data_IF_361677432105
#
_entry.id   IF_361677432105
#
_cell.length_a   1.000
_cell.length_b   1.000
_cell.length_c   1.000
_cell.angle_alpha   90.00
_cell.angle_beta   90.00
_cell.angle_gamma   90.00
#
_symmetry.space_group_name_H-M   'P 1'
#
loop_
_entity.id
_entity.type
_entity.pdbx_description
1 polymer ?
#
# COMPACT_ATOMS: atom_id res chain seq x y z
N UNK A 1 11.47 -32.20 24.26
CA UNK A 1 10.82 -31.05 24.43
C UNK A 1 9.43 -31.20 24.26
N UNK A 2 8.78 -30.51 25.13
CA UNK A 2 7.09 -30.95 25.15
C UNK A 2 6.50 -30.27 24.14
N UNK A 3 5.83 -31.46 23.17
CA UNK A 3 4.56 -30.75 22.53
C UNK A 3 3.43 -30.44 23.57
N UNK A 4 3.34 -29.18 23.96
CA UNK A 4 2.38 -28.43 24.53
C UNK A 4 1.15 -28.63 23.41
N UNK A 5 -0.20 -29.03 22.72
CA UNK A 5 -0.91 -29.31 22.10
C UNK A 5 -1.55 -28.05 21.91
N UNK A 6 -1.03 -26.88 21.05
CA UNK A 6 -1.18 -25.90 20.55
C UNK A 6 -3.12 -25.91 20.40
N UNK A 7 -3.82 -25.05 20.87
CA UNK A 7 -5.72 -24.97 20.50
C UNK A 7 -5.41 -25.57 19.06
N UNK A 8 -6.50 -25.91 18.32
CA UNK A 8 -6.73 -26.23 17.19
C UNK A 8 -6.66 -24.88 16.10
N UNK A 9 -6.76 -24.65 15.28
CA UNK A 9 -7.01 -22.86 14.86
C UNK A 9 -6.00 -21.75 15.32
N UNK A 10 -5.29 -21.84 16.41
CA UNK A 10 -4.09 -21.16 17.21
C UNK A 10 -2.55 -21.39 16.67
N UNK A 11 -2.12 -20.12 16.75
CA UNK A 11 -0.52 -20.48 16.52
C UNK A 11 0.34 -19.07 17.47
N UNK A 12 0.99 -19.70 18.08
CA UNK A 12 2.21 -18.92 18.79
C UNK A 12 2.90 -17.13 17.70
N UNK A 13 2.64 -16.40 18.19
CA UNK A 13 3.36 -15.25 17.53
C UNK A 13 4.90 -14.99 18.02
N UNK A 14 5.19 -15.12 16.86
CA UNK A 14 7.16 -14.36 16.97
C UNK A 14 7.61 -13.44 17.38
N UNK A 15 6.41 -12.55 17.92
CA UNK A 15 6.76 -10.93 18.23
C UNK A 15 6.72 -11.13 19.69
N UNK A 16 5.40 -11.34 19.80
CA UNK A 16 4.79 -11.32 21.58
C UNK A 16 4.97 -12.56 22.54
N UNK A 17 5.36 -13.86 21.39
CA UNK A 17 5.70 -15.10 22.10
C UNK A 17 3.97 -15.72 22.36
N UNK A 18 3.27 -14.28 22.56
CA UNK A 18 1.94 -15.01 23.22
C UNK A 18 1.22 -16.28 21.38
N UNK A 19 0.24 -17.27 22.25
CA UNK A 19 -0.23 -17.93 21.89
C UNK A 19 -1.45 -17.41 21.41
N UNK A 20 -2.11 -17.16 19.92
CA UNK A 20 -3.23 -16.49 19.54
C UNK A 20 -4.13 -16.87 18.55
N UNK A 21 -5.49 -16.90 18.06
CA UNK A 21 -6.07 -17.62 17.30
C UNK A 21 -5.70 -17.28 15.45
N UNK A 22 -5.90 -17.90 14.72
CA UNK A 22 -5.24 -17.65 13.32
C UNK A 22 -5.93 -16.22 12.47
N UNK A 23 -7.31 -15.84 13.39
CA UNK A 23 -7.72 -15.12 12.72
C UNK A 23 -6.54 -13.58 12.96
N UNK A 24 -6.03 -13.46 13.93
CA UNK A 24 -5.14 -12.29 14.49
C UNK A 24 -3.37 -12.29 14.15
N UNK A 25 -4.09 -12.97 12.72
CA UNK A 25 -2.63 -13.82 11.70
C UNK A 25 -3.28 -12.68 10.50
N UNK A 26 -2.05 -12.22 9.75
CA UNK A 26 -2.52 -11.71 8.16
C UNK A 26 -2.21 -12.97 7.24
N UNK A 27 -3.00 -12.82 6.34
CA UNK A 27 -2.30 -13.70 5.25
C UNK A 27 -1.20 -13.88 4.83
N UNK A 28 -0.75 -14.94 5.04
CA UNK A 28 0.47 -14.85 3.93
C UNK A 28 0.83 -16.36 3.01
N UNK A 29 1.62 -16.34 1.82
CA UNK A 29 1.21 -17.79 1.07
C UNK A 29 2.61 -18.49 1.38
N UNK A 30 3.31 -17.90 1.48
CA UNK A 30 4.66 -19.06 2.01
C UNK A 30 4.77 -18.73 3.52
N UNK A 31 4.01 -18.65 4.42
CA UNK A 31 3.99 -18.19 5.82
C UNK A 31 3.53 -19.90 6.47
N UNK A 32 3.58 -20.46 7.34
CA UNK A 32 3.37 -21.81 8.08
C UNK A 32 1.90 -21.32 8.36
N UNK A 33 0.55 -22.27 7.86
CA UNK A 33 -0.58 -21.81 7.79
C UNK A 33 -1.31 -21.44 6.94
N UNK A 34 -0.16 -20.79 5.98
CA UNK A 34 -0.50 -19.52 5.16
C UNK A 34 -0.62 -18.53 5.58
N UNK A 35 -0.19 -17.84 6.70
CA UNK A 35 -0.45 -16.80 8.06
C UNK A 35 1.07 -16.53 8.60
N UNK A 36 1.14 -15.30 8.40
CA UNK A 36 2.34 -14.22 8.81
C UNK A 36 2.35 -15.26 10.33
N UNK A 37 4.61 -14.79 10.45
CA UNK A 37 4.51 -15.13 11.56
C UNK A 37 4.29 -14.59 12.86
N UNK A 38 4.31 -13.23 12.95
CA UNK A 38 4.04 -12.35 13.88
C UNK A 38 1.84 -11.89 13.57
N UNK A 39 1.51 -11.64 14.74
CA UNK A 39 0.24 -11.10 14.84
C UNK A 39 -0.08 -9.54 14.50
N UNK A 40 -1.01 -9.15 14.02
CA UNK A 40 -1.39 -8.49 13.42
C UNK A 40 -1.20 -7.19 14.49
N UNK A 41 -1.13 -6.71 15.52
CA UNK A 41 -0.67 -6.44 16.52
C UNK A 41 1.08 -5.76 16.73
N UNK A 42 1.40 -7.04 16.73
CA UNK A 42 2.97 -6.56 16.60
C UNK A 42 3.31 -5.84 15.23
N UNK A 43 2.71 -6.69 14.24
CA UNK A 43 3.01 -5.87 12.96
C UNK A 43 2.73 -4.30 12.72
N UNK A 44 1.83 -4.36 13.50
CA UNK A 44 1.40 -2.75 13.18
C UNK A 44 1.88 -1.78 14.26
N UNK A 45 2.54 -2.29 15.43
CA UNK A 45 3.82 -1.70 16.23
C UNK A 45 4.49 -1.72 15.71
N UNK A 46 5.27 -2.72 14.86
CA UNK A 46 6.38 -2.43 14.07
C UNK A 46 6.54 -1.38 12.98
N UNK A 47 5.36 -1.44 12.26
CA UNK A 47 5.21 -0.39 11.40
C UNK A 47 4.59 0.89 11.59
N UNK A 48 4.12 0.91 13.20
CA UNK A 48 3.94 2.62 13.99
C UNK A 48 5.33 2.94 13.67
N UNK A 49 6.58 1.94 14.66
CA UNK A 49 7.56 2.26 14.75
C UNK A 49 8.72 2.85 13.50
N UNK A 50 8.40 1.75 12.34
CA UNK A 50 9.28 2.58 11.11
C UNK A 50 8.82 3.83 11.40
N UNK A 51 7.77 4.16 11.00
CA UNK A 51 7.15 5.46 10.64
C UNK A 51 7.24 6.59 11.73
N UNK A 52 7.49 6.16 13.07
CA UNK A 52 8.29 7.00 13.81
C UNK A 52 9.55 7.23 13.71
N UNK A 53 10.49 6.41 13.14
CA UNK A 53 12.09 6.53 13.10
C UNK A 53 12.19 6.36 11.65
N UNK A 54 13.72 5.93 11.10
CA UNK A 54 13.87 6.34 10.13
C UNK A 54 12.97 5.81 8.96
N UNK A 55 12.23 4.89 9.02
CA UNK A 55 11.35 5.24 8.08
C UNK A 55 10.37 6.38 7.43
N UNK A 56 10.25 7.20 8.16
CA UNK A 56 9.39 8.41 7.80
C UNK A 56 10.46 8.85 6.61
N UNK A 57 11.98 9.20 7.18
CA UNK A 57 12.70 9.72 5.87
C UNK A 57 13.27 8.89 4.66
N UNK A 58 13.03 7.76 4.75
CA UNK A 58 12.89 6.88 3.90
C UNK A 58 11.96 6.68 2.79
N UNK A 59 10.54 7.03 3.19
CA UNK A 59 9.03 7.71 2.50
C UNK A 59 9.65 8.71 1.88
N UNK A 60 9.84 9.93 2.64
CA UNK A 60 9.90 10.88 2.00
C UNK A 60 10.86 11.17 0.94
N UNK A 61 12.11 10.50 1.11
CA UNK A 61 12.84 10.30 -0.38
C UNK A 61 12.60 9.59 -1.53
N UNK A 62 11.75 8.38 -0.63
CA UNK A 62 11.43 7.76 -2.49
C UNK A 62 10.37 8.52 -2.77
N UNK A 63 9.74 8.83 -1.82
CA UNK A 63 8.20 9.17 -3.12
C UNK A 63 8.51 10.71 -3.62
N UNK A 64 9.82 11.54 -3.65
CA UNK A 64 10.10 12.89 -3.96
C UNK A 64 11.28 12.64 -4.87
N UNK A 65 11.50 11.14 -4.90
CA UNK A 65 12.61 10.35 -6.14
C UNK A 65 11.15 10.09 -6.98
N UNK A 66 10.51 9.29 -6.90
CA UNK A 66 8.93 8.83 -7.68
C UNK A 66 8.15 10.62 -8.10
N UNK A 67 8.32 11.36 -7.18
CA UNK A 67 7.45 12.61 -7.73
C UNK A 67 9.00 13.22 -8.72
N UNK A 68 10.18 13.38 -8.54
CA UNK A 68 10.99 13.52 -9.89
C UNK A 68 11.18 13.03 -11.11
N UNK A 69 11.35 11.53 -10.98
CA UNK A 69 11.24 10.83 -11.98
C UNK A 69 10.36 10.68 -13.05
N UNK A 70 8.87 10.64 -12.18
CA UNK A 70 7.87 10.82 -13.06
C UNK A 70 6.56 11.91 -13.29
N UNK A 71 7.84 13.29 -13.26
CA UNK A 71 7.36 14.82 -12.70
C UNK A 71 6.45 14.85 -14.46
N UNK A 72 6.63 14.71 -15.53
CA UNK A 72 5.81 14.71 -16.66
C UNK A 72 4.44 13.70 -16.68
N UNK A 73 4.45 12.81 -16.49
CA UNK A 73 3.42 11.90 -15.96
C UNK A 73 2.25 11.99 -15.34
N UNK A 74 3.23 12.69 -14.15
CA UNK A 74 2.07 13.29 -12.92
C UNK A 74 1.37 14.17 -13.18
N UNK A 75 1.81 15.26 -13.60
CA UNK A 75 1.57 16.69 -14.25
C UNK A 75 0.30 16.17 -15.67
N UNK A 76 0.59 15.33 -16.47
CA UNK A 76 -0.47 14.97 -17.34
C UNK A 76 -1.62 14.29 -16.91
N UNK A 77 -1.27 13.24 -15.74
CA UNK A 77 -2.65 13.02 -14.82
C UNK A 77 -3.14 13.71 -14.14
N UNK A 78 -2.41 15.24 -13.64
CA UNK A 78 -3.08 15.95 -12.69
C UNK A 78 -3.70 17.24 -14.07
N UNK A 79 -3.19 17.46 -15.56
CA UNK A 79 -3.96 17.84 -16.28
C UNK A 79 -5.20 17.28 -16.55
N UNK A 80 -5.20 15.96 -16.80
CA UNK A 80 -6.18 15.28 -17.15
C UNK A 80 -7.45 14.63 -16.41
N UNK A 81 -6.96 14.82 -14.99
CA UNK A 81 -7.91 15.02 -13.75
C UNK A 81 -8.82 16.37 -13.63
N UNK A 82 -8.32 17.38 -14.15
CA UNK A 82 -8.69 19.08 -14.17
C UNK A 82 -8.96 18.83 -15.13
N UNK A 83 -9.33 18.56 -16.32
CA UNK A 83 -9.76 18.51 -17.51
C UNK A 83 -11.18 18.27 -17.40
N UNK A 84 -11.28 16.58 -16.94
CA UNK A 84 -12.43 15.82 -16.67
C UNK A 84 -13.07 16.23 -15.81
N UNK A 85 -12.48 17.02 -14.62
CA UNK A 85 -13.53 17.77 -13.51
C UNK A 85 -13.95 19.35 -13.79
N UNK A 86 -13.60 19.62 -14.80
CA UNK A 86 -13.72 21.23 -15.61
C UNK A 86 -14.79 20.47 -17.10
N UNK A 87 -14.85 19.89 -17.99
CA UNK A 87 -15.68 19.53 -18.81
C UNK A 87 -16.70 18.51 -18.38
N UNK A 88 -16.34 17.60 -17.70
CA UNK A 88 -17.70 16.55 -17.02
C UNK A 88 -17.78 15.66 -18.38
N UNK A 89 -19.20 15.68 -18.66
CA UNK A 89 -19.57 14.79 -19.69
C UNK A 89 -18.65 15.41 -21.09
N UNK A 90 -18.96 16.51 -20.94
CA UNK A 90 -18.22 17.28 -22.68
C UNK A 90 -16.82 16.86 -22.88
N UNK A 91 -16.44 16.03 -21.75
CA UNK A 91 -14.72 16.04 -21.59
C UNK A 91 -14.17 15.43 -22.94
N UNK A 92 -14.79 14.64 -23.61
CA UNK A 92 -14.37 13.95 -24.99
C UNK A 92 -14.91 14.47 -26.26
N UNK A 93 -15.59 15.51 -26.35
CA UNK A 93 -16.03 16.69 -27.08
C UNK A 93 -14.45 17.32 -27.35
N UNK A 94 -14.44 17.75 -25.82
CA UNK A 94 -12.89 18.62 -25.16
C UNK A 94 -11.87 18.25 -26.43
N UNK A 95 -11.54 17.18 -26.13
CA UNK A 95 -10.37 16.18 -26.72
C UNK A 95 -10.28 16.52 -28.23
N UNK A 96 -11.55 15.61 -28.54
CA UNK A 96 -11.86 16.04 -29.90
C UNK A 96 -11.47 17.22 -30.58
N UNK A 97 -12.08 18.58 -29.85
CA UNK A 97 -12.09 19.69 -30.27
C UNK A 97 -10.24 20.66 -29.96
N UNK A 98 -9.38 19.29 -29.05
CA UNK A 98 -8.25 20.47 -28.93
C UNK A 98 -6.91 19.18 -30.37
N UNK A 99 -7.64 17.70 -30.90
CA UNK A 99 -6.70 17.04 -31.32
C UNK A 99 -7.16 18.03 -33.08
N UNK A 100 -8.58 18.40 -33.28
CA UNK A 100 -8.69 19.24 -34.51
C UNK A 100 -7.47 20.77 -35.09
N UNK A 101 -7.87 21.17 -33.35
CA UNK A 101 -6.59 22.09 -33.81
C UNK A 101 -5.41 22.38 -33.54
N UNK A 102 -5.12 21.00 -33.81
CA UNK A 102 -3.51 20.87 -32.99
C UNK A 102 -2.84 19.94 -34.78
N UNK A 103 -4.33 19.54 -35.53
CA UNK A 103 -3.64 18.80 -37.17
C UNK A 103 -4.26 19.89 -38.29
N UNK A 104 -4.44 21.38 -37.88
CA UNK A 104 -4.36 22.41 -38.72
C UNK A 104 -3.24 23.12 -38.72
#
# INVERSE_FOLDING_TARGET
>A
MANEDLPSGCKRCKGCNQVKPFEEFGKELKGKFGLKSKCKLCISDKNRNYAAGSGAGVKLQNNKKYQTEHKSELAEKMRVRRAKKKFGDNYEAYLASLERIKNL
#
